data_IF_542079872944
#
_entry.id   IF_542079872944
#
_cell.length_a   1.000
_cell.length_b   1.000
_cell.length_c   1.000
_cell.angle_alpha   90.00
_cell.angle_beta   90.00
_cell.angle_gamma   90.00
#
_symmetry.space_group_name_H-M   'P 1'
#
loop_
_entity.id
_entity.type
_entity.pdbx_description
1 polymer ?
#
# COMPACT_ATOMS: atom_id res chain seq x y z
N UNK A 1 -16.42 -7.77 27.94
CA UNK A 1 -16.04 -6.51 27.78
C UNK A 1 -17.01 -5.90 25.89
N UNK A 2 -17.79 -5.84 25.82
CA UNK A 2 -18.36 -5.60 24.56
C UNK A 2 -18.00 -4.17 24.19
N UNK A 3 -18.04 -4.33 22.71
CA UNK A 3 -17.40 -3.02 21.78
C UNK A 3 -18.79 -2.61 21.47
N UNK A 4 -19.22 -1.26 22.02
CA UNK A 4 -20.38 -0.42 21.45
C UNK A 4 -19.76 0.87 19.96
N UNK A 5 -20.10 0.21 19.13
CA UNK A 5 -19.53 1.06 17.75
C UNK A 5 -20.37 2.41 17.77
N UNK A 6 -19.68 3.63 17.94
CA UNK A 6 -20.98 4.75 17.48
C UNK A 6 -20.37 5.59 16.19
N UNK A 7 -20.05 5.01 15.82
CA UNK A 7 -19.15 5.35 14.19
C UNK A 7 -19.55 4.22 12.96
N UNK A 8 -19.64 4.98 12.15
CA UNK A 8 -19.78 4.91 10.77
C UNK A 8 -19.01 3.44 10.25
N UNK A 9 -17.84 3.62 11.07
CA UNK A 9 -16.54 3.34 10.49
C UNK A 9 -16.55 1.41 10.48
N UNK A 10 -15.80 0.97 10.15
CA UNK A 10 -15.46 -1.18 10.93
C UNK A 10 -14.82 -0.57 12.07
N UNK A 11 -15.25 -1.26 12.80
CA UNK A 11 -14.33 -1.65 14.27
C UNK A 11 -14.38 -3.23 14.70
N UNK A 12 -13.65 -3.75 15.65
CA UNK A 12 -13.23 -4.74 16.51
C UNK A 12 -12.53 -4.52 17.03
N UNK A 13 -12.68 -5.54 18.32
CA UNK A 13 -11.93 -5.75 19.62
C UNK A 13 -11.01 -6.97 19.46
N UNK A 14 -10.17 -6.84 20.29
CA UNK A 14 -9.57 -8.02 20.26
C UNK A 14 -8.35 -8.25 21.39
N UNK A 15 -8.10 -9.40 22.04
CA UNK A 15 -7.42 -9.41 22.87
C UNK A 15 -5.76 -10.32 22.78
N UNK A 16 -4.87 -9.67 23.66
CA UNK A 16 -3.39 -10.25 23.07
C UNK A 16 -2.45 -10.53 24.66
N UNK A 17 -1.55 -11.07 24.72
CA UNK A 17 -0.33 -10.98 25.83
C UNK A 17 1.09 -10.07 25.56
N UNK A 18 1.07 -9.08 25.66
CA UNK A 18 1.70 -8.19 26.18
C UNK A 18 3.44 -9.12 26.31
N UNK A 19 4.58 -8.24 26.09
CA UNK A 19 5.65 -9.19 26.86
C UNK A 19 6.00 -9.87 28.27
N UNK A 20 5.18 -9.60 28.90
CA UNK A 20 4.92 -9.65 30.26
C UNK A 20 4.13 -11.27 31.02
N UNK A 21 3.07 -11.43 29.55
CA UNK A 21 1.86 -12.34 29.60
C UNK A 21 0.60 -11.89 30.16
N UNK A 22 0.65 -10.47 30.49
CA UNK A 22 -0.49 -9.61 30.66
C UNK A 22 -1.31 -9.35 29.58
N UNK A 23 -3.13 -10.17 29.84
CA UNK A 23 -3.96 -9.59 28.92
C UNK A 23 -3.69 -7.86 28.30
N UNK A 24 -4.30 -7.87 26.85
CA UNK A 24 -3.83 -6.12 26.49
C UNK A 24 -5.53 -6.29 25.72
N UNK A 25 -6.14 -5.10 25.83
CA UNK A 25 -7.40 -5.01 24.90
C UNK A 25 -6.60 -4.15 23.62
N UNK A 26 -6.86 -4.28 22.39
CA UNK A 26 -7.02 -3.44 21.26
C UNK A 26 -8.26 -3.33 20.36
N UNK A 27 -8.72 -1.97 20.24
CA UNK A 27 -9.58 -1.91 19.46
C UNK A 27 -9.25 -0.85 18.51
N UNK A 28 -9.73 -1.38 17.29
CA UNK A 28 -9.23 -1.02 15.88
C UNK A 28 -10.15 -0.50 15.06
N UNK A 29 -10.13 0.68 14.41
CA UNK A 29 -11.13 1.43 14.08
C UNK A 29 -10.96 1.72 12.64
N UNK A 30 -11.47 1.20 11.26
CA UNK A 30 -11.02 1.00 10.13
C UNK A 30 -11.55 2.15 9.66
N UNK A 31 -11.19 3.01 9.16
CA UNK A 31 -12.04 4.18 7.43
C UNK A 31 -11.36 3.87 6.76
N UNK A 32 -12.78 3.79 5.54
CA UNK A 32 -12.73 4.04 3.94
C UNK A 32 -13.06 5.02 3.64
N UNK A 33 -12.34 5.69 2.64
CA UNK A 33 -12.75 6.69 2.02
C UNK A 33 -12.72 6.96 0.34
N UNK A 34 -13.92 7.65 -0.54
CA UNK A 34 -13.31 7.55 -1.66
C UNK A 34 -12.84 8.85 -1.92
N UNK A 35 -11.77 8.93 -3.10
CA UNK A 35 -10.90 10.34 -3.27
C UNK A 35 -12.16 10.40 -4.50
N UNK A 36 -13.17 11.89 -4.23
CA UNK A 36 -13.97 12.68 -5.53
C UNK A 36 -13.57 14.13 -5.23
N UNK A 37 -13.13 14.39 -6.42
CA UNK A 37 -13.08 15.92 -6.81
C UNK A 37 -11.76 16.51 -5.81
N UNK A 38 -11.01 15.67 -5.85
CA UNK A 38 -9.70 16.28 -4.91
C UNK A 38 -9.87 16.00 -3.32
N UNK A 39 -11.15 15.90 -3.04
CA UNK A 39 -11.81 15.54 -1.45
C UNK A 39 -12.09 13.92 -1.19
N UNK A 40 -11.37 13.70 0.35
CA UNK A 40 -12.07 12.35 0.46
C UNK A 40 -13.28 12.45 1.56
N UNK A 41 -14.05 11.30 1.17
CA UNK A 41 -15.54 11.56 1.10
C UNK A 41 -15.60 9.93 1.90
N UNK A 42 -16.30 9.53 3.10
CA UNK A 42 -16.40 8.27 3.63
C UNK A 42 -17.45 7.68 2.95
N UNK A 43 -16.83 6.56 2.52
CA UNK A 43 -16.73 5.51 1.22
C UNK A 43 -18.54 4.58 1.63
N UNK A 44 -19.41 4.96 0.93
CA UNK A 44 -20.66 3.73 1.10
C UNK A 44 -20.60 3.09 1.69
N UNK A 45 -19.48 1.95 0.98
CA UNK A 45 -18.89 0.62 1.60
C UNK A 45 -17.94 0.69 2.53
N UNK A 46 -17.75 0.33 3.90
CA UNK A 46 -16.86 0.46 4.44
C UNK A 46 -15.95 -1.06 4.38
N UNK A 47 -14.49 -1.53 4.21
CA UNK A 47 -13.65 -2.56 4.01
C UNK A 47 -13.68 -3.17 5.42
N UNK A 48 -13.65 -4.44 5.36
CA UNK A 48 -13.58 -5.32 6.80
C UNK A 48 -11.94 -5.12 7.27
N UNK A 49 -12.12 -5.58 8.66
CA UNK A 49 -10.64 -5.79 8.85
C UNK A 49 -9.55 -6.93 8.63
N UNK A 50 -8.53 -6.05 8.50
CA UNK A 50 -7.96 -7.08 7.50
C UNK A 50 -6.59 -8.10 8.90
N UNK A 51 -7.07 -9.21 8.85
CA UNK A 51 -6.80 -10.06 10.22
C UNK A 51 -5.26 -10.28 10.17
N UNK A 52 -4.62 -10.33 8.74
CA UNK A 52 -3.01 -11.11 8.52
C UNK A 52 -3.04 -10.27 6.91
N UNK A 53 -1.65 -10.16 6.89
CA UNK A 53 -0.65 -9.57 6.02
C UNK A 53 -1.39 -10.23 4.29
N UNK A 54 -2.28 -9.20 3.45
CA UNK A 54 -2.29 -9.86 2.13
C UNK A 54 -1.05 -9.58 1.34
N UNK A 55 -1.09 -10.37 0.46
CA UNK A 55 0.07 -10.06 -0.73
C UNK A 55 -0.55 -10.07 -2.13
N UNK A 56 -0.28 -9.53 -3.05
CA UNK A 56 -0.61 -9.45 -4.94
C UNK A 56 -0.19 -10.73 -4.67
N UNK A 57 0.43 -11.26 -4.92
CA UNK A 57 1.35 -12.98 -4.96
C UNK A 57 1.17 -13.77 -4.05
N UNK A 58 2.49 -14.27 -4.00
CA UNK A 58 2.80 -15.20 -3.20
C UNK A 58 3.23 -14.31 -2.06
N UNK A 59 3.55 -14.68 -0.70
CA UNK A 59 4.16 -13.82 0.67
C UNK A 59 5.76 -14.28 0.49
N UNK A 60 6.28 -13.24 1.11
CA UNK A 60 7.42 -12.87 -0.06
C UNK A 60 8.31 -13.08 -0.67
N UNK A 61 7.65 -13.29 -2.32
CA UNK A 61 7.65 -13.59 -3.38
C UNK A 61 6.92 -12.10 -4.50
N UNK A 62 5.97 -11.30 -3.87
CA UNK A 62 5.15 -10.31 -3.98
C UNK A 62 5.08 -9.29 -3.07
N UNK A 63 4.48 -7.45 -3.45
CA UNK A 63 4.57 -6.57 -2.71
C UNK A 63 3.17 -7.09 -2.03
N UNK A 64 2.86 -6.20 -0.95
CA UNK A 64 2.11 -6.51 0.34
C UNK A 64 1.06 -5.67 -0.18
N UNK A 65 -0.20 -6.05 -0.68
CA UNK A 65 -1.55 -5.46 -0.71
C UNK A 65 -2.20 -4.78 0.48
N UNK A 66 -1.96 -5.30 1.78
CA UNK A 66 -2.49 -4.93 2.81
C UNK A 66 -1.63 -5.29 3.78
N UNK A 67 -1.59 -4.33 4.80
CA UNK A 67 -1.14 -5.00 6.38
C UNK A 67 -1.83 -5.20 6.84
N UNK A 68 -1.54 -6.15 7.87
CA UNK A 68 -2.94 -6.09 9.00
C UNK A 68 -3.14 -5.70 10.00
N UNK A 69 -4.19 -5.12 10.20
CA UNK A 69 -5.36 -3.77 10.81
C UNK A 69 -4.49 -4.43 12.69
N UNK A 70 -4.09 -5.21 12.63
CA UNK A 70 -3.93 -5.94 14.30
C UNK A 70 -2.15 -6.08 14.66
N UNK A 71 -2.22 -4.31 15.08
CA UNK A 71 -0.75 -3.69 15.51
C UNK A 71 -1.05 -2.93 16.60
N UNK A 72 -0.61 -4.10 17.91
CA UNK A 72 -1.14 -3.36 19.01
C UNK A 72 0.07 -1.94 19.45
N UNK A 73 0.97 -1.80 18.54
CA UNK A 73 1.80 -0.91 18.69
C UNK A 73 1.94 -0.33 17.16
N UNK A 74 1.98 0.81 16.77
CA UNK A 74 1.71 1.74 15.66
C UNK A 74 3.13 3.20 16.06
N UNK A 75 4.07 3.12 16.24
CA UNK A 75 4.89 4.77 16.66
C UNK A 75 4.38 5.67 15.97
N UNK A 76 3.83 5.65 14.57
CA UNK A 76 3.92 6.34 13.77
C UNK A 76 2.85 5.78 12.76
N UNK A 77 2.33 6.84 11.69
CA UNK A 77 1.15 6.40 10.62
C UNK A 77 2.07 6.04 9.65
N UNK A 78 1.82 4.61 9.04
CA UNK A 78 2.11 4.09 7.91
C UNK A 78 1.04 4.14 6.64
N UNK A 79 1.83 4.60 5.64
CA UNK A 79 1.15 4.75 4.04
C UNK A 79 1.66 4.39 3.11
N UNK A 80 -0.01 3.35 2.39
CA UNK A 80 0.43 2.34 1.61
C UNK A 80 -0.11 2.36 0.36
N UNK A 81 0.52 3.17 -1.12
CA UNK A 81 0.04 3.10 -2.04
C UNK A 81 0.28 2.23 -3.18
N UNK A 82 -1.23 2.14 -3.40
CA UNK A 82 -1.31 0.85 -4.66
C UNK A 82 -1.69 1.41 -5.90
N UNK A 83 -1.02 1.10 -6.99
CA UNK A 83 -1.87 2.08 -7.96
C UNK A 83 -1.53 1.76 -9.46
N UNK A 84 -1.14 2.10 -10.36
CA UNK A 84 -0.51 2.09 -11.71
C UNK A 84 -0.27 3.25 -12.31
N UNK A 85 0.95 3.47 -12.93
CA UNK A 85 1.78 4.90 -13.30
C UNK A 85 1.38 4.47 -14.82
N UNK A 86 0.68 5.08 -15.71
CA UNK A 86 0.83 5.63 -16.89
C UNK A 86 1.32 6.83 -17.25
N UNK A 87 1.83 6.82 -18.61
CA UNK A 87 2.81 7.85 -19.58
C UNK A 87 1.69 8.69 -20.68
N UNK A 88 0.47 8.12 -20.50
CA UNK A 88 -0.02 9.31 -21.59
C UNK A 88 -0.33 9.16 -22.90
N UNK A 89 -0.41 9.71 -23.38
CA UNK A 89 -0.47 9.82 -24.75
C UNK A 89 0.74 9.49 -25.91
N UNK A 90 2.06 9.92 -25.05
CA UNK A 90 3.12 10.27 -25.59
C UNK A 90 4.21 8.72 -24.91
N UNK A 91 4.64 8.34 -25.77
CA UNK A 91 5.55 7.11 -25.31
C UNK A 91 6.83 7.34 -24.71
N UNK A 92 6.68 7.45 -23.23
CA UNK A 92 7.57 7.41 -22.49
C UNK A 92 8.10 6.44 -21.93
N UNK A 93 9.19 5.99 -21.61
CA UNK A 93 10.32 4.93 -21.02
C UNK A 93 10.52 5.00 -19.42
N UNK A 94 9.96 6.11 -18.91
CA UNK A 94 10.14 6.44 -17.42
C UNK A 94 9.12 7.13 -17.09
N UNK A 95 8.51 7.66 -15.76
CA UNK A 95 7.30 8.41 -15.20
C UNK A 95 7.76 8.42 -14.15
N UNK A 96 7.79 9.34 -13.33
CA UNK A 96 8.11 9.84 -11.61
C UNK A 96 6.36 10.02 -11.09
N UNK A 97 6.03 9.43 -10.46
CA UNK A 97 5.18 8.88 -9.42
C UNK A 97 5.49 9.54 -8.34
N UNK A 98 4.65 10.51 -7.35
CA UNK A 98 4.86 11.14 -6.07
C UNK A 98 3.82 11.05 -5.36
N UNK A 99 3.64 10.58 -4.08
CA UNK A 99 2.43 10.96 -3.36
C UNK A 99 2.88 11.53 -1.91
N UNK A 100 2.18 12.61 -1.60
CA UNK A 100 1.94 13.63 -0.70
C UNK A 100 1.08 13.25 -0.07
N UNK A 101 1.59 12.95 1.70
CA UNK A 101 0.64 13.18 2.91
C UNK A 101 1.22 13.51 3.97
N UNK A 102 0.54 15.36 3.84
CA UNK A 102 1.06 16.08 5.05
C UNK A 102 2.61 16.75 4.39
N UNK A 103 3.75 16.49 5.61
CA UNK A 103 4.76 17.57 5.07
C UNK A 103 5.39 15.88 4.72
N UNK A 104 5.33 14.67 4.37
CA UNK A 104 5.83 14.17 3.82
C UNK A 104 5.18 13.57 2.32
N UNK A 105 6.77 13.48 1.26
CA UNK A 105 6.73 13.25 0.19
C UNK A 105 7.61 11.99 -0.31
N UNK A 106 7.11 11.29 -1.09
CA UNK A 106 7.75 9.92 -1.82
C UNK A 106 7.71 9.85 -2.74
N UNK A 107 8.68 10.36 -3.71
CA UNK A 107 8.34 9.79 -5.22
C UNK A 107 9.45 8.49 -5.76
N UNK A 108 9.00 7.81 -6.97
CA UNK A 108 9.44 6.75 -7.28
C UNK A 108 9.60 7.01 -8.68
N UNK A 109 10.63 6.24 -9.32
CA UNK A 109 11.10 6.57 -10.78
C UNK A 109 10.32 5.09 -11.18
N UNK A 110 9.11 5.49 -12.18
CA UNK A 110 8.86 3.94 -12.80
C UNK A 110 9.48 4.08 -14.56
N UNK A 111 10.15 2.70 -14.76
CA UNK A 111 10.45 2.07 -15.72
C UNK A 111 9.57 1.34 -16.50
N UNK A 112 9.39 1.30 -17.94
CA UNK A 112 9.19 0.20 -18.65
C UNK A 112 9.72 -1.31 -18.54
N UNK A 113 8.94 -2.02 -18.29
CA UNK A 113 9.50 -3.54 -18.19
C UNK A 113 10.76 -3.98 -19.05
N UNK A 114 11.81 -3.88 -18.14
CA UNK A 114 13.29 -4.36 -18.65
C UNK A 114 13.66 -5.82 -18.48
N UNK A 115 13.96 -6.46 -19.48
CA UNK A 115 14.73 -7.90 -19.78
C UNK A 115 16.03 -7.69 -19.62
N UNK A 116 16.53 -9.24 -18.73
CA UNK A 116 18.03 -9.34 -18.80
C UNK A 116 18.15 -10.05 -20.26
N UNK A 117 19.15 -9.67 -20.55
CA UNK A 117 19.71 -10.27 -21.46
C UNK A 117 20.85 -10.96 -21.89
N UNK A 118 21.97 -11.92 -22.33
CA UNK A 118 22.99 -12.53 -22.10
C UNK A 118 23.33 -12.60 -23.72
N UNK A 119 24.09 -11.61 -24.08
CA UNK A 119 24.58 -11.41 -25.65
C UNK A 119 25.67 -11.36 -25.22
N UNK A 120 26.59 -12.69 -25.89
CA UNK A 120 27.97 -12.07 -25.81
C UNK A 120 28.61 -13.10 -24.71
N UNK A 121 27.62 -13.81 -23.63
CA UNK A 121 28.18 -14.17 -22.59
C UNK A 121 27.88 -13.20 -21.13
N UNK A 122 27.93 -12.45 -21.86
CA UNK A 122 27.95 -10.93 -20.90
C UNK A 122 26.47 -10.05 -20.23
N UNK A 123 25.90 -10.57 -18.84
CA UNK A 123 24.47 -10.41 -18.67
C UNK A 123 24.26 -8.60 -18.37
N UNK A 124 23.65 -8.34 -19.03
CA UNK A 124 23.18 -6.75 -19.18
C UNK A 124 21.63 -6.70 -19.56
N UNK A 125 20.97 -5.49 -18.79
CA UNK A 125 19.73 -5.00 -18.72
C UNK A 125 19.65 -4.36 -20.32
N UNK A 126 18.10 -4.63 -20.42
CA UNK A 126 18.02 -4.43 -21.65
C UNK A 126 17.43 -2.45 -21.47
N UNK A 127 17.67 -1.79 -22.32
CA UNK A 127 16.75 -0.36 -21.88
C UNK A 127 15.39 -0.38 -21.97
N UNK A 128 14.79 0.21 -20.84
CA UNK A 128 13.20 0.17 -20.57
C UNK A 128 12.57 0.37 -22.18
N UNK A 129 11.64 -0.19 -22.42
CA UNK A 129 10.45 -0.25 -23.40
C UNK A 129 9.52 0.66 -23.13
N UNK A 130 8.75 1.58 -23.98
CA UNK A 130 7.43 2.20 -23.24
C UNK A 130 6.78 1.75 -22.60
N UNK A 131 6.50 2.44 -21.55
CA UNK A 131 5.34 2.12 -20.74
C UNK A 131 4.13 1.77 -21.28
N UNK A 132 3.36 0.69 -20.76
CA UNK A 132 1.99 -0.10 -21.40
C UNK A 132 1.01 0.76 -21.17
N UNK A 133 0.50 1.07 -22.21
CA UNK A 133 -0.64 1.86 -21.79
C UNK A 133 -1.91 1.47 -20.88
N UNK A 134 -1.86 -0.06 -20.34
CA UNK A 134 -2.28 -0.73 -19.16
C UNK A 134 -1.83 0.12 -17.93
N UNK A 135 -0.94 0.78 -17.87
CA UNK A 135 -0.07 1.08 -16.38
C UNK A 135 1.14 0.04 -16.10
N UNK A 136 1.88 0.36 -15.10
CA UNK A 136 2.66 -0.33 -14.14
C UNK A 136 2.48 -0.23 -13.18
N UNK A 137 2.39 -1.31 -12.18
CA UNK A 137 1.91 -1.97 -10.61
C UNK A 137 3.00 -0.69 -10.24
N UNK A 138 2.81 0.26 -8.74
CA UNK A 138 3.73 0.74 -8.47
C UNK A 138 2.87 0.66 -7.12
N UNK A 139 3.83 -0.25 -5.81
CA UNK A 139 3.64 -0.43 -4.57
C UNK A 139 5.01 0.78 -3.54
N UNK A 140 4.18 1.39 -3.02
CA UNK A 140 5.74 2.51 -2.03
C UNK A 140 4.54 2.52 -1.06
N UNK A 141 5.40 2.11 0.14
CA UNK A 141 5.22 2.12 1.54
C UNK A 141 6.17 3.67 1.82
N UNK A 142 5.52 4.75 2.53
CA UNK A 142 6.07 5.56 3.74
C UNK A 142 5.84 4.76 5.23
N UNK A 143 6.70 5.29 5.65
CA UNK A 143 6.82 5.17 7.51
C UNK A 143 7.17 6.32 8.16
N UNK A 144 6.65 7.20 8.76
CA UNK A 144 7.59 8.04 9.62
C UNK A 144 7.57 6.97 10.66
N UNK A 145 9.34 7.18 10.98
CA UNK A 145 10.32 6.99 12.42
C UNK A 145 10.08 7.74 13.25
#
# INVERSE_FOLDING_TARGET
MDLYNLTPFTAGRFVFLDGTGRESLLVVVKATFSLQEGRAVVAAAQAPLTLADEYRGAPARSSLLRASDLAPFKPATDVLLDGFAYAGRRSRTEVLVALQVGAITKGVQVFGERVWDTSFGIPSLSSPPSLRAHGTDVGAGLRRH
#
